data_IF_841720306960
#
_entry.id   IF_841720306960
#
_cell.length_a   1.000
_cell.length_b   1.000
_cell.length_c   1.000
_cell.angle_alpha   90.00
_cell.angle_beta   90.00
_cell.angle_gamma   90.00
#
_symmetry.space_group_name_H-M   'P 1'
#
loop_
_entity.id
_entity.type
_entity.pdbx_description
1 polymer ?
#
# COMPACT_ATOMS: atom_id res chain seq x y z
N UNK A 1 -22.24 2.83 6.81
CA UNK A 1 -22.46 1.83 5.60
C UNK A 1 -21.66 0.06 6.14
N UNK A 2 -20.08 -0.09 6.09
CA UNK A 2 -19.94 -0.99 6.50
C UNK A 2 -20.70 -1.95 8.04
N UNK A 3 -20.35 -1.14 9.00
CA UNK A 3 -20.89 -1.45 10.02
C UNK A 3 -22.57 -1.96 10.22
N UNK A 4 -22.99 -0.87 9.00
CA UNK A 4 -24.57 -0.69 9.27
C UNK A 4 -24.74 -1.77 8.23
N UNK A 5 -24.42 -2.50 6.98
CA UNK A 5 -25.00 -3.21 6.14
C UNK A 5 -24.21 -4.49 6.05
N UNK A 6 -22.92 -4.67 7.55
CA UNK A 6 -22.32 -5.97 6.93
C UNK A 6 -21.55 -6.36 5.54
N UNK A 7 -21.70 -5.75 4.60
CA UNK A 7 -21.65 -5.86 3.21
C UNK A 7 -19.95 -5.44 2.97
N UNK A 8 -19.11 -6.04 2.29
CA UNK A 8 -17.72 -5.85 1.90
C UNK A 8 -17.70 -4.44 1.39
N UNK A 9 -16.78 -3.27 1.93
CA UNK A 9 -16.69 -1.97 1.45
C UNK A 9 -15.19 -1.61 1.15
N UNK A 10 -14.98 -0.86 -0.24
CA UNK A 10 -13.51 -0.50 -0.39
C UNK A 10 -13.73 1.10 -0.03
N UNK A 11 -12.82 1.39 0.95
CA UNK A 11 -12.51 3.10 0.90
C UNK A 11 -11.61 3.62 -0.23
N UNK A 12 -12.18 5.08 -0.37
CA UNK A 12 -10.98 5.44 -2.03
C UNK A 12 -11.45 7.31 -0.90
N UNK A 13 -10.42 7.87 -2.05
CA UNK A 13 -10.44 9.48 -1.84
C UNK A 13 -9.54 9.83 -1.15
N UNK A 14 -8.57 10.45 -1.17
CA UNK A 14 -7.58 10.78 -0.59
C UNK A 14 -6.64 10.19 0.10
N UNK A 15 -6.35 8.98 -0.69
CA UNK A 15 -5.80 7.79 0.34
C UNK A 15 -3.67 8.02 -0.21
N UNK A 16 -2.99 8.65 0.64
CA UNK A 16 -1.66 8.95 0.06
C UNK A 16 -0.52 8.06 0.66
N UNK A 17 -1.14 8.08 2.44
CA UNK A 17 0.28 7.32 3.17
C UNK A 17 -0.02 6.22 3.73
N UNK A 18 0.85 4.89 3.75
CA UNK A 18 0.72 3.56 4.04
C UNK A 18 0.08 3.89 5.20
N UNK A 19 0.21 4.09 6.22
CA UNK A 19 -0.16 4.53 7.31
C UNK A 19 -1.74 4.73 7.46
N UNK A 20 -1.97 5.45 6.90
CA UNK A 20 -3.66 6.15 6.72
C UNK A 20 -4.05 4.89 5.81
N UNK A 21 -3.67 4.14 5.09
CA UNK A 21 -4.31 2.83 4.59
C UNK A 21 -4.26 1.78 5.63
N UNK A 22 -3.64 1.26 6.04
CA UNK A 22 -3.33 0.49 7.37
C UNK A 22 -4.45 0.86 8.27
N UNK A 23 -4.57 1.90 8.56
CA UNK A 23 -5.63 2.40 10.11
C UNK A 23 -7.10 2.31 9.27
N UNK A 24 -6.96 2.56 7.96
CA UNK A 24 -8.61 2.39 7.73
C UNK A 24 -9.07 0.78 7.62
N UNK A 25 -8.07 -0.37 7.08
CA UNK A 25 -8.48 -1.44 7.39
C UNK A 25 -8.42 -2.10 8.98
N UNK A 26 -7.23 -1.73 9.56
CA UNK A 26 -6.78 -2.19 11.13
C UNK A 26 -8.14 -1.55 12.08
N UNK A 27 -9.15 -0.07 11.88
CA UNK A 27 -10.27 -0.25 12.48
C UNK A 27 -11.51 -0.71 11.94
N UNK A 28 -11.24 -1.92 11.08
CA UNK A 28 -12.11 -2.41 10.72
C UNK A 28 -13.43 -1.16 9.79
N UNK A 29 -13.02 -0.14 9.17
CA UNK A 29 -13.98 0.73 8.56
C UNK A 29 -14.08 0.53 7.12
N UNK A 30 -13.07 0.10 6.67
CA UNK A 30 -13.47 -0.77 5.05
C UNK A 30 -12.78 -2.31 5.21
N UNK A 31 -13.18 -3.03 3.68
CA UNK A 31 -12.15 -4.84 3.71
C UNK A 31 -11.59 -4.30 2.75
N UNK A 32 -10.89 -2.82 2.12
CA UNK A 32 -10.07 -2.66 1.07
C UNK A 32 -9.62 -0.86 0.93
N UNK A 33 -8.79 -0.50 0.47
CA UNK A 33 -8.25 0.80 0.00
C UNK A 33 -7.92 0.78 -1.54
N UNK A 34 -9.03 1.75 -2.14
CA UNK A 34 -8.35 1.76 -3.55
C UNK A 34 -7.34 3.39 -3.64
N UNK A 35 -6.35 3.30 -4.74
CA UNK A 35 -5.64 4.60 -4.79
C UNK A 35 -6.31 5.07 -6.48
N UNK A 36 -6.06 6.27 -6.40
CA UNK A 36 -5.86 6.77 -7.48
C UNK A 36 -5.02 7.47 -8.35
N UNK A 37 -5.30 8.87 -7.74
CA UNK A 37 -3.68 9.75 -7.92
C UNK A 37 -2.71 9.40 -7.32
N UNK A 38 -3.07 8.79 -6.28
CA UNK A 38 -1.26 8.28 -5.28
C UNK A 38 -1.00 7.17 -6.67
N UNK A 39 -1.84 6.06 -6.77
CA UNK A 39 -1.20 5.51 -8.11
C UNK A 39 -0.46 6.01 -9.43
N UNK A 40 -1.15 7.00 -9.43
CA UNK A 40 -0.57 7.20 -10.90
C UNK A 40 0.64 8.46 -10.58
N UNK A 41 0.84 8.78 -9.57
CA UNK A 41 2.58 9.88 -8.66
C UNK A 41 3.55 8.38 -8.87
N UNK A 42 3.05 7.61 -8.21
CA UNK A 42 3.91 6.10 -7.61
C UNK A 42 3.08 4.84 -8.35
N UNK A 43 3.81 4.75 -9.18
CA UNK A 43 3.35 3.57 -9.73
C UNK A 43 3.83 2.17 -8.87
N UNK A 44 4.83 2.35 -8.10
CA UNK A 44 5.18 1.21 -7.24
C UNK A 44 4.48 1.57 -5.70
N UNK A 45 3.98 2.43 -5.63
CA UNK A 45 3.19 2.61 -4.16
C UNK A 45 2.94 1.30 -3.21
N UNK A 46 2.72 0.00 -4.01
CA UNK A 46 2.22 -0.78 -3.07
C UNK A 46 3.72 -1.31 -2.25
N UNK A 47 4.61 -1.53 -3.43
CA UNK A 47 5.97 -2.13 -2.62
C UNK A 47 6.71 -0.41 -1.50
N UNK A 48 6.80 0.64 -1.61
CA UNK A 48 6.86 1.78 -0.86
C UNK A 48 6.18 1.03 0.61
N UNK A 49 4.98 1.41 0.51
CA UNK A 49 3.78 1.12 1.73
C UNK A 49 4.42 -0.18 2.48
N UNK A 50 4.39 -1.35 2.11
CA UNK A 50 5.23 -2.67 2.62
C UNK A 50 6.20 -2.12 2.97
N UNK A 51 6.93 -1.49 2.60
CA UNK A 51 8.12 -0.84 3.13
C UNK A 51 7.96 -0.18 4.22
N UNK A 52 7.23 0.90 4.15
CA UNK A 52 6.89 1.69 5.58
C UNK A 52 6.50 1.09 6.45
N UNK A 53 5.46 -0.26 6.10
CA UNK A 53 4.89 -1.30 7.01
C UNK A 53 5.79 -1.95 7.84
N UNK A 54 7.00 -2.25 7.15
CA UNK A 54 8.01 -3.29 7.56
C UNK A 54 7.11 -4.85 7.20
N UNK A 55 6.45 -4.60 6.00
CA UNK A 55 6.31 -5.91 5.24
C UNK A 55 6.72 -6.53 4.15
N UNK A 56 6.75 -7.68 4.11
CA UNK A 56 7.82 -8.35 3.13
C UNK A 56 6.95 -9.04 1.61
N UNK A 57 7.37 -8.61 0.33
CA UNK A 57 6.14 -9.34 -0.31
C UNK A 57 6.96 -9.73 -1.69
N UNK A 58 6.33 -10.23 -2.45
CA UNK A 58 6.78 -11.06 -3.37
C UNK A 58 6.74 -10.01 -4.92
N UNK A 59 8.12 -9.91 -5.45
CA UNK A 59 8.51 -9.11 -6.45
C UNK A 59 8.45 -10.29 -7.53
N UNK A 60 7.44 -9.36 -8.89
CA UNK A 60 7.50 -9.90 -10.05
C UNK A 60 9.05 -10.65 -10.33
N UNK A 61 9.28 -11.73 -11.10
CA UNK A 61 10.88 -12.06 -11.46
C UNK A 61 12.17 -11.00 -11.90
N UNK A 62 11.22 -10.80 -12.81
CA UNK A 62 12.34 -9.51 -13.39
C UNK A 62 12.90 -8.42 -12.44
N UNK A 63 12.02 -7.56 -11.34
CA UNK A 63 12.05 -7.06 -10.44
C UNK A 63 12.70 -7.52 -9.19
N UNK A 64 13.06 -8.65 -8.92
CA UNK A 64 13.35 -9.02 -7.86
C UNK A 64 15.26 -8.55 -7.35
N UNK A 65 15.92 -8.41 -8.69
CA UNK A 65 17.10 -7.74 -8.26
C UNK A 65 16.97 -5.79 -7.88
N UNK A 66 15.91 -5.50 -7.95
CA UNK A 66 15.62 -4.19 -7.47
C UNK A 66 14.52 -4.25 -6.14
N UNK A 67 14.59 -5.57 -5.09
CA UNK A 67 14.38 -5.55 -4.47
C UNK A 67 15.35 -5.07 -3.31
N UNK A 68 14.63 -4.26 -1.75
CA UNK A 68 15.51 -4.25 -0.37
C UNK A 68 16.85 -5.10 -0.47
N UNK A 69 15.74 -7.16 -0.66
CA UNK A 69 17.20 -7.61 -0.23
C UNK A 69 18.38 -7.50 -1.45
N UNK A 70 17.75 -7.58 -2.42
CA UNK A 70 18.90 -7.18 -3.46
C UNK A 70 19.49 -6.29 -3.92
N UNK A 71 19.29 -5.31 -3.20
CA UNK A 71 19.49 -3.87 -3.76
C UNK A 71 19.64 -2.90 -2.93
N UNK A 72 20.55 -2.58 -2.27
CA UNK A 72 20.58 -1.43 -1.03
C UNK A 72 19.63 -0.17 -0.87
N UNK A 73 20.07 0.43 -2.22
CA UNK A 73 19.23 1.47 -2.71
C UNK A 73 17.85 1.77 -2.92
N UNK A 74 17.11 0.65 -2.87
CA UNK A 74 15.99 0.46 -3.15
C UNK A 74 14.98 1.23 -1.70
N UNK A 75 15.45 1.43 -0.69
CA UNK A 75 15.31 2.18 0.79
C UNK A 75 15.12 4.28 0.38
N UNK A 76 16.21 4.27 -0.73
CA UNK A 76 16.78 5.63 -0.78
C UNK A 76 15.69 6.47 -1.89
N UNK A 77 14.96 6.31 -1.96
CA UNK A 77 14.42 6.99 -3.11
C UNK A 77 13.00 7.56 -3.09
N UNK A 78 12.30 8.47 -2.39
CA UNK A 78 11.35 8.99 -2.10
C UNK A 78 10.09 8.62 -0.90
N UNK A 79 9.70 9.28 0.02
CA UNK A 79 9.05 8.83 1.15
C UNK A 79 7.46 8.32 0.60
#
# INVERSE_FOLDING_TARGET
>A
LKRETGMTVIAVGLVTAAGQAERILAEGRADMVALGRGAMDDPHWGWHAARELGEEIDYPKIYVRASPRAWPGAGSGKP
#
